data_IF_934746373944
#
_entry.id   IF_934746373944
#
_cell.length_a   1.000
_cell.length_b   1.000
_cell.length_c   1.000
_cell.angle_alpha   90.00
_cell.angle_beta   90.00
_cell.angle_gamma   90.00
#
_symmetry.space_group_name_H-M   'P 1'
#
loop_
_entity.id
_entity.type
_entity.pdbx_description
1 polymer ?
#
# COMPACT_ATOMS: atom_id res chain seq x y z
N UNK A 1 3.66 14.06 48.57
CA UNK A 1 4.21 13.26 47.79
C UNK A 1 3.30 13.15 46.85
N UNK A 2 3.71 14.16 45.60
CA UNK A 2 2.79 14.35 44.10
C UNK A 2 3.26 13.50 43.49
N UNK A 3 2.65 12.47 42.52
CA UNK A 3 2.86 11.55 41.42
C UNK A 3 2.63 12.56 40.37
N UNK A 4 3.86 13.09 39.70
CA UNK A 4 4.42 13.39 38.42
C UNK A 4 3.88 12.39 37.30
N UNK A 5 2.85 12.51 37.26
CA UNK A 5 2.75 11.58 36.09
C UNK A 5 2.52 12.36 34.48
N UNK A 6 4.22 12.61 34.23
CA UNK A 6 4.76 12.98 32.84
C UNK A 6 3.84 11.82 32.16
N UNK A 7 2.78 12.80 31.16
CA UNK A 7 2.00 12.02 30.32
C UNK A 7 3.13 12.41 29.01
N UNK A 8 3.63 11.32 28.63
CA UNK A 8 4.28 11.23 27.08
C UNK A 8 4.41 12.32 26.24
N UNK A 9 5.05 12.99 25.83
CA UNK A 9 4.93 14.29 24.92
C UNK A 9 4.35 13.07 23.62
N UNK A 10 3.21 13.99 22.89
CA UNK A 10 2.98 14.35 21.62
C UNK A 10 3.87 13.49 20.84
N UNK A 11 3.13 11.97 20.12
CA UNK A 11 2.77 12.13 18.65
C UNK A 11 1.34 11.85 18.42
N UNK A 12 1.26 13.07 18.02
CA UNK A 12 -0.16 13.29 16.37
C UNK A 12 0.05 11.72 16.02
N UNK A 13 -1.41 10.76 16.62
CA UNK A 13 -1.26 9.89 15.43
C UNK A 13 -2.36 10.40 14.49
N UNK A 14 -1.23 9.70 13.31
CA UNK A 14 -1.65 10.13 11.88
C UNK A 14 -3.22 9.91 11.67
N UNK A 15 -3.90 10.21 11.47
CA UNK A 15 -5.11 10.22 11.38
C UNK A 15 -5.56 9.78 9.66
N UNK A 16 -4.63 8.94 9.09
CA UNK A 16 -4.51 8.57 8.08
C UNK A 16 -4.08 7.31 7.67
N UNK A 17 -4.09 6.51 8.49
CA UNK A 17 -3.61 4.80 8.40
C UNK A 17 -5.54 4.24 7.05
N UNK A 18 -6.08 4.97 6.78
CA UNK A 18 -7.09 4.67 5.70
C UNK A 18 -6.14 5.41 4.32
N UNK A 19 -5.31 5.96 3.89
CA UNK A 19 -4.81 6.18 2.72
C UNK A 19 -3.60 4.62 2.22
N UNK A 20 -3.93 3.98 1.75
CA UNK A 20 -2.45 2.98 1.90
C UNK A 20 -1.25 4.01 1.38
N UNK A 21 -0.38 3.60 1.97
CA UNK A 21 0.83 4.27 1.57
C UNK A 21 1.33 5.04 0.52
N UNK A 22 0.96 5.82 -0.65
CA UNK A 22 1.58 5.63 -1.72
C UNK A 22 2.78 6.42 -1.91
N UNK A 23 3.52 5.86 -2.76
CA UNK A 23 4.94 6.31 -3.30
C UNK A 23 5.11 7.11 -4.66
N UNK A 24 5.71 8.06 -4.75
CA UNK A 24 6.43 8.29 -6.36
C UNK A 24 7.51 7.40 -6.72
N UNK A 25 7.68 6.55 -7.47
CA UNK A 25 8.88 6.10 -8.33
C UNK A 25 9.14 6.42 -9.55
N UNK A 26 9.55 7.26 -9.85
CA UNK A 26 9.91 7.99 -11.26
C UNK A 26 8.75 8.39 -11.71
N UNK A 27 8.19 8.01 -12.53
CA UNK A 27 6.83 8.28 -13.80
C UNK A 27 5.56 7.38 -13.06
N UNK A 28 6.16 6.42 -12.35
CA UNK A 28 4.94 5.65 -11.79
C UNK A 28 4.14 5.55 -10.22
N UNK A 29 3.24 5.51 -9.91
CA UNK A 29 2.56 5.86 -8.38
C UNK A 29 2.22 4.50 -7.94
N UNK A 30 3.00 3.92 -6.73
CA UNK A 30 3.19 2.95 -6.32
C UNK A 30 2.48 2.69 -5.13
N UNK A 31 1.59 1.95 -4.72
CA UNK A 31 0.25 1.84 -3.38
C UNK A 31 0.69 0.40 -3.04
N UNK A 32 1.02 0.13 -1.59
CA UNK A 32 0.99 -0.94 -1.03
C UNK A 32 -0.71 -1.28 -0.71
N UNK A 33 -1.39 -2.49 -0.76
CA UNK A 33 -2.38 -2.62 -0.69
C UNK A 33 -2.28 -3.69 0.53
N UNK A 34 -2.93 -3.11 1.66
CA UNK A 34 -2.79 -4.33 2.76
C UNK A 34 -4.14 -5.47 2.43
N UNK A 35 -3.77 -6.86 3.21
CA UNK A 35 -4.42 -7.77 2.88
C UNK A 35 -6.08 -7.46 3.41
N UNK A 36 -6.33 -7.01 4.26
CA UNK A 36 -7.68 -6.79 4.79
C UNK A 36 -8.33 -6.11 3.47
N UNK A 37 -7.47 -5.29 2.49
CA UNK A 37 -8.25 -4.10 1.40
C UNK A 37 -8.36 -4.92 0.14
N UNK A 38 -7.98 -6.13 0.56
CA UNK A 38 -7.52 -6.96 -0.90
C UNK A 38 -8.92 -7.83 -1.18
N UNK A 39 -9.95 -7.04 -1.34
CA UNK A 39 -11.59 -7.97 -1.44
C UNK A 39 -11.07 -8.87 -2.77
N UNK A 40 -10.72 -8.76 -3.97
CA UNK A 40 -10.92 -8.74 -5.76
C UNK A 40 -9.74 -9.38 -6.05
N UNK A 41 -9.79 -10.46 -7.11
CA UNK A 41 -8.48 -11.31 -7.32
C UNK A 41 -8.28 -10.49 -8.93
N UNK A 42 -6.99 -10.60 -8.68
CA UNK A 42 -6.10 -9.94 -10.20
C UNK A 42 -5.10 -10.80 -10.31
N UNK A 43 -4.85 -10.63 -11.90
CA UNK A 43 -3.53 -11.30 -12.05
C UNK A 43 -2.15 -10.59 -12.02
N UNK A 44 -1.38 -11.04 -11.65
CA UNK A 44 0.30 -10.57 -11.63
C UNK A 44 1.19 -10.42 -12.69
N UNK A 45 1.12 -9.20 -13.51
CA UNK A 45 1.85 -9.21 -14.55
C UNK A 45 3.17 -10.31 -14.62
N UNK A 46 4.33 -10.43 -13.46
CA UNK A 46 5.41 -10.67 -12.99
C UNK A 46 5.56 -12.41 -12.65
N UNK A 47 4.64 -12.90 -13.00
CA UNK A 47 4.47 -13.83 -12.47
C UNK A 47 3.66 -15.20 -13.23
N UNK A 48 2.27 -14.10 -13.89
CA UNK A 48 1.08 -14.87 -14.23
C UNK A 48 -0.20 -15.14 -13.23
N UNK A 49 0.34 -15.44 -12.02
CA UNK A 49 -0.49 -16.41 -11.16
C UNK A 49 -1.67 -14.77 -10.64
N UNK A 50 -2.43 -15.35 -9.59
CA UNK A 50 -3.28 -14.45 -8.90
C UNK A 50 -3.05 -14.26 -7.91
N UNK A 51 -3.55 -13.30 -7.61
CA UNK A 51 -3.55 -12.39 -6.37
C UNK A 51 -4.90 -12.63 -5.57
N UNK A 52 -5.01 -13.58 -4.43
CA UNK A 52 -6.16 -13.73 -4.17
C UNK A 52 -6.83 -12.59 -3.22
N UNK A 53 -7.94 -12.37 -2.84
CA UNK A 53 -8.48 -11.32 -1.64
C UNK A 53 -7.91 -12.07 -0.13
N UNK A 54 -7.52 -11.23 0.30
CA UNK A 54 -7.03 -11.07 2.10
C UNK A 54 -5.05 -10.97 1.60
N UNK A 55 -4.81 -11.13 0.27
CA UNK A 55 -3.17 -11.02 -0.28
C UNK A 55 -3.05 -9.76 -0.06
N UNK A 56 -1.29 -9.07 0.69
CA UNK A 56 -1.13 -8.29 0.88
C UNK A 56 -0.23 -7.98 -0.78
N UNK A 57 -0.66 -6.92 -1.28
CA UNK A 57 0.03 -6.68 -2.72
C UNK A 57 0.42 -5.45 -2.79
N UNK A 58 1.12 -5.19 -4.24
CA UNK A 58 1.64 -3.60 -4.21
C UNK A 58 0.14 -3.14 -6.04
N UNK A 59 0.04 -2.18 -6.41
CA UNK A 59 -0.50 -1.46 -6.93
C UNK A 59 0.22 -0.27 -7.66
N UNK A 60 0.41 -0.11 -8.99
CA UNK A 60 0.91 0.11 -9.79
C UNK A 60 0.17 0.70 -10.76
N UNK A 61 0.35 2.39 -10.97
CA UNK A 61 -0.32 3.34 -11.99
C UNK A 61 0.42 4.42 -12.31
N UNK A 62 0.29 4.53 -14.15
CA UNK A 62 1.49 5.87 -14.70
C UNK A 62 0.67 6.79 -13.78
N UNK A 63 2.08 7.73 -13.36
CA UNK A 63 1.02 9.29 -12.72
C UNK A 63 0.54 10.26 -13.46
N UNK A 64 0.08 10.16 -14.89
CA UNK A 64 -0.41 10.99 -15.78
C UNK A 64 -1.69 10.41 -16.56
N UNK A 65 -1.30 9.42 -16.54
CA UNK A 65 -2.83 8.28 -16.81
C UNK A 65 -3.73 8.32 -16.22
N UNK A 66 -3.06 8.03 -14.88
CA UNK A 66 -4.06 8.19 -13.67
C UNK A 66 -4.65 6.29 -13.29
N UNK A 67 -5.08 6.17 -12.02
CA UNK A 67 -5.59 5.06 -11.82
C UNK A 67 -6.16 3.93 -12.28
N UNK A 68 -7.01 4.22 -13.21
CA UNK A 68 -7.81 3.28 -14.18
C UNK A 68 -7.11 2.48 -14.49
N UNK A 69 -5.45 2.75 -14.45
CA UNK A 69 -5.25 1.62 -15.61
C UNK A 69 -3.84 0.84 -15.09
N UNK A 70 -3.87 0.71 -13.69
CA UNK A 70 -3.25 0.18 -11.95
C UNK A 70 -3.51 -1.17 -12.46
N UNK A 71 -1.86 -1.76 -12.40
CA UNK A 71 -1.88 -2.59 -12.16
C UNK A 71 -1.17 -3.66 -10.90
N UNK A 72 -1.99 -4.69 -10.79
CA UNK A 72 -1.93 -5.67 -9.20
C UNK A 72 -0.50 -6.24 -9.39
N UNK A 73 0.51 -6.29 -8.44
CA UNK A 73 0.94 -6.98 -8.33
C UNK A 73 2.03 -7.87 -7.31
N UNK A 74 2.12 -9.07 -7.36
CA UNK A 74 2.83 -9.57 -5.59
C UNK A 74 3.46 -8.76 -5.14
N UNK A 75 3.76 -8.44 -3.45
CA UNK A 75 4.98 -7.21 -3.28
C UNK A 75 6.18 -8.14 -3.78
N UNK A 76 6.49 -9.59 -4.03
CA UNK A 76 7.75 -9.92 -4.47
C UNK A 76 8.12 -9.59 -5.92
N UNK A 77 7.03 -9.75 -6.75
CA UNK A 77 6.77 -9.39 -8.34
C UNK A 77 7.33 -8.08 -8.23
N UNK A 78 7.05 -7.45 -7.70
CA UNK A 78 7.11 -6.17 -7.77
C UNK A 78 8.38 -5.55 -7.36
N UNK A 79 9.42 -6.21 -6.25
CA UNK A 79 10.73 -6.20 -5.83
C UNK A 79 11.63 -6.37 -7.04
N UNK A 80 11.02 -7.32 -8.02
CA UNK A 80 12.22 -8.33 -9.01
C UNK A 80 12.20 -7.98 -10.16
N UNK A 81 10.77 -6.98 -10.43
CA UNK A 81 10.39 -6.60 -11.93
C UNK A 81 11.11 -5.98 -13.02
#
# INVERSE_FOLDING_TARGET
MARHNRRRTDEVRPLSAGYASRRAEGDSIVQDVTGAQATKTYICPGCNQQIRPGTAHVVVWDRYDGPQWRRHWHSPCWRRH
#
